data_IF_069408192223
#
_entry.id   IF_069408192223
#
_cell.length_a   1.000
_cell.length_b   1.000
_cell.length_c   1.000
_cell.angle_alpha   90.00
_cell.angle_beta   90.00
_cell.angle_gamma   90.00
#
_symmetry.space_group_name_H-M   'P 1'
#
loop_
_entity.id
_entity.type
_entity.pdbx_description
1 polymer ?
#
# COMPACT_ATOMS: atom_id res chain seq x y z
N UNK A 1 11.57 4.98 -19.98
CA UNK A 1 12.71 5.25 -19.00
C UNK A 1 12.78 4.20 -18.30
N UNK A 2 13.48 3.53 -18.33
CA UNK A 2 13.35 2.17 -17.01
C UNK A 2 13.58 2.54 -15.82
N UNK A 3 13.04 1.80 -15.04
CA UNK A 3 12.80 1.87 -13.48
C UNK A 3 13.54 0.70 -12.95
N UNK A 4 14.95 0.94 -12.41
CA UNK A 4 15.79 0.14 -12.10
C UNK A 4 15.00 -0.65 -11.18
N UNK A 5 14.85 -2.66 -11.86
CA UNK A 5 14.27 -3.69 -11.55
C UNK A 5 15.25 -4.57 -10.81
N UNK A 6 15.98 -4.43 -9.29
CA UNK A 6 16.66 -5.18 -8.44
C UNK A 6 16.57 -5.21 -7.14
N UNK A 7 15.67 -6.25 -7.05
CA UNK A 7 15.95 -7.68 -5.50
C UNK A 7 15.37 -7.01 -3.90
N UNK A 8 15.00 -7.73 -3.52
CA UNK A 8 14.42 -7.50 -1.85
C UNK A 8 13.45 -6.75 -1.28
N UNK A 9 12.90 -7.14 -0.56
CA UNK A 9 12.18 -6.34 0.72
C UNK A 9 12.94 -4.82 0.77
N UNK A 10 12.65 -3.92 0.99
CA UNK A 10 12.90 -2.79 1.37
C UNK A 10 13.69 -2.42 2.64
N UNK A 11 15.14 -2.46 2.63
CA UNK A 11 16.24 -2.03 3.60
C UNK A 11 16.34 -1.42 4.57
N UNK A 12 14.96 -0.61 4.76
CA UNK A 12 14.65 0.80 4.88
C UNK A 12 14.33 0.33 6.57
N UNK A 13 14.77 1.25 7.83
CA UNK A 13 14.68 -0.01 8.93
C UNK A 13 13.12 1.34 9.41
N UNK A 14 12.16 1.02 9.89
CA UNK A 14 11.26 0.99 10.34
C UNK A 14 10.74 3.00 10.49
N UNK A 15 11.83 3.20 11.79
CA UNK A 15 12.22 4.68 11.75
C UNK A 15 12.21 5.54 10.60
N UNK A 16 13.07 5.39 9.80
CA UNK A 16 13.69 5.85 8.23
C UNK A 16 12.22 5.70 7.88
N UNK A 17 11.82 4.80 7.75
CA UNK A 17 10.29 4.68 6.36
C UNK A 17 9.31 5.42 7.31
N UNK A 18 9.10 5.60 8.54
CA UNK A 18 8.06 6.31 8.99
C UNK A 18 8.32 8.28 8.88
N UNK A 19 9.76 8.21 8.71
CA UNK A 19 9.99 9.57 8.26
C UNK A 19 9.55 9.92 7.14
N UNK A 20 10.11 9.28 6.45
CA UNK A 20 9.90 9.65 4.84
C UNK A 20 8.57 9.20 4.35
N UNK A 21 7.48 8.58 4.83
CA UNK A 21 6.48 8.51 4.48
C UNK A 21 5.54 9.94 5.74
N UNK A 22 6.13 10.25 6.52
CA UNK A 22 5.25 11.47 6.60
C UNK A 22 5.70 12.41 5.97
N UNK A 23 6.88 12.58 5.64
CA UNK A 23 7.15 13.95 5.12
C UNK A 23 6.49 13.68 3.42
N UNK A 24 6.70 12.56 2.99
CA UNK A 24 5.62 12.58 1.66
C UNK A 24 4.28 12.43 2.17
N UNK A 25 3.19 12.39 2.91
CA UNK A 25 2.15 12.37 3.68
C UNK A 25 1.81 13.97 3.50
N UNK A 26 2.87 14.85 4.15
CA UNK A 26 2.72 16.57 4.08
C UNK A 26 2.03 16.89 3.03
N UNK A 27 2.61 16.25 1.96
CA UNK A 27 2.41 16.92 0.16
C UNK A 27 1.39 16.21 -0.08
N UNK A 28 0.04 15.46 0.41
CA UNK A 28 -0.43 15.04 -0.02
C UNK A 28 -2.21 16.06 0.76
N UNK A 29 -3.11 16.22 0.19
CA UNK A 29 -4.60 17.00 0.69
C UNK A 29 -5.27 16.16 1.34
N UNK A 30 -5.14 14.65 1.03
CA UNK A 30 -5.38 13.78 1.93
C UNK A 30 -5.16 13.52 3.14
N UNK A 31 -3.80 13.13 3.36
CA UNK A 31 -3.00 12.56 4.00
C UNK A 31 -2.50 14.08 5.04
N UNK A 32 -2.78 15.09 4.84
CA UNK A 32 -1.96 16.25 5.69
C UNK A 32 -3.03 16.32 6.95
N UNK A 33 -4.18 16.05 6.81
CA UNK A 33 -5.05 16.15 7.43
C UNK A 33 -5.27 14.94 8.28
N UNK A 34 -4.59 14.50 8.59
CA UNK A 34 -4.00 13.02 9.83
C UNK A 34 -3.76 13.34 10.95
N UNK A 35 -3.89 12.93 11.98
CA UNK A 35 -3.53 13.25 13.64
C UNK A 35 -2.96 12.10 13.56
N UNK A 36 -1.66 12.30 15.11
CA UNK A 36 -0.86 11.19 14.96
C UNK A 36 -1.43 9.55 15.47
N UNK A 37 -2.80 9.68 16.12
CA UNK A 37 -3.03 9.10 16.18
C UNK A 37 -3.83 8.08 14.41
N UNK A 38 -4.13 8.91 13.84
CA UNK A 38 -4.53 8.15 12.22
C UNK A 38 -3.07 7.55 11.69
N UNK A 39 -2.39 8.19 11.82
CA UNK A 39 -0.52 7.71 11.57
C UNK A 39 -0.53 6.08 12.32
N UNK A 40 -0.51 6.21 13.89
CA UNK A 40 -0.39 4.92 14.47
C UNK A 40 -1.40 3.40 14.08
N UNK A 41 -2.20 4.04 14.08
CA UNK A 41 -3.55 3.54 12.94
C UNK A 41 -3.47 2.68 11.99
N UNK A 42 -2.53 3.50 11.14
CA UNK A 42 -2.52 3.11 9.61
C UNK A 42 -1.23 2.63 8.72
N UNK A 43 -0.26 3.21 9.52
CA UNK A 43 1.09 2.70 8.79
C UNK A 43 1.46 2.00 10.31
N UNK A 44 1.49 2.45 11.46
CA UNK A 44 2.20 1.33 12.52
C UNK A 44 2.22 0.13 11.93
N UNK A 45 0.81 -0.46 12.03
CA UNK A 45 1.04 -2.09 11.81
C UNK A 45 2.02 -2.66 10.28
N UNK A 46 2.08 -1.59 9.36
CA UNK A 46 2.77 -1.82 8.50
C UNK A 46 3.92 -1.56 8.73
N UNK A 47 4.94 -0.65 9.32
CA UNK A 47 5.79 -0.33 9.84
C UNK A 47 6.18 -1.94 10.81
N UNK A 48 5.51 -2.02 11.86
CA UNK A 48 5.73 -3.45 13.09
C UNK A 48 6.23 -4.94 11.86
N UNK A 49 5.15 -5.01 10.79
CA UNK A 49 5.32 -5.82 10.07
C UNK A 49 6.13 -6.29 9.14
N UNK A 50 6.80 -4.85 8.39
CA UNK A 50 7.32 -5.15 7.62
C UNK A 50 6.89 -4.77 5.79
N UNK A 51 5.86 -4.40 6.18
CA UNK A 51 4.37 -4.08 4.97
C UNK A 51 4.53 -3.16 4.33
N UNK A 52 5.75 -2.61 4.13
CA UNK A 52 6.03 -1.47 3.05
C UNK A 52 6.55 -1.32 2.50
N UNK A 53 6.52 -0.75 1.18
CA UNK A 53 7.45 0.06 0.06
C UNK A 53 7.82 1.43 -0.27
N UNK A 54 9.03 1.71 0.05
CA UNK A 54 9.16 3.13 0.09
C UNK A 54 9.67 2.87 -1.56
N UNK A 55 9.58 3.94 -2.54
CA UNK A 55 10.22 3.94 -3.80
C UNK A 55 11.09 5.80 -3.86
N UNK A 56 12.57 5.68 -4.50
CA UNK A 56 13.42 6.43 -4.68
C UNK A 56 13.46 7.22 -6.15
N UNK A 57 13.40 7.97 -6.30
CA UNK A 57 13.98 8.89 -7.51
C UNK A 57 15.41 8.39 -8.15
N UNK A 58 15.49 9.40 -9.54
CA UNK A 58 17.15 8.79 -9.86
C UNK A 58 18.26 9.48 -9.28
N UNK A 59 17.81 10.84 -8.17
CA UNK A 59 18.65 11.17 -7.00
C UNK A 59 19.09 10.65 -5.88
N UNK A 60 17.94 9.27 -5.86
CA UNK A 60 18.05 8.97 -4.52
C UNK A 60 17.06 9.20 -2.89
N UNK A 61 15.99 10.36 -3.48
CA UNK A 61 15.19 10.60 -2.42
C UNK A 61 13.83 9.90 -2.43
N UNK A 62 13.30 9.93 -1.35
CA UNK A 62 12.15 9.37 -1.20
C UNK A 62 10.88 10.13 -2.20
N UNK A 63 10.22 9.33 -3.01
CA UNK A 63 9.44 9.66 -3.95
C UNK A 63 7.69 9.54 -3.72
N UNK A 64 7.61 8.78 -2.67
CA UNK A 64 6.46 7.41 -2.94
C UNK A 64 6.80 6.54 -2.03
N UNK A 65 5.16 5.62 -1.59
CA UNK A 65 5.08 4.78 -0.51
C UNK A 65 4.02 4.43 -0.88
N UNK A 66 3.74 3.21 -0.29
CA UNK A 66 3.02 2.26 -0.49
C UNK A 66 2.86 1.15 1.19
N UNK A 67 1.62 1.02 1.71
CA UNK A 67 1.30 -0.06 2.51
C UNK A 67 0.65 -0.97 2.24
N UNK A 68 0.83 -2.24 2.91
CA UNK A 68 -0.15 -3.31 2.63
C UNK A 68 -0.37 -4.32 3.37
N UNK A 69 -1.59 -5.04 3.62
CA UNK A 69 -2.29 -5.80 4.53
C UNK A 69 -2.72 -7.44 3.83
N UNK A 70 -2.76 -8.23 4.42
CA UNK A 70 -2.79 -9.72 4.50
C UNK A 70 -4.35 -9.95 4.94
N UNK A 71 -5.00 -9.60 4.51
CA UNK A 71 -6.29 -10.07 5.30
C UNK A 71 -7.09 -11.27 5.39
N UNK A 72 -7.58 -11.61 6.54
CA UNK A 72 -8.37 -12.62 6.54
C UNK A 72 -9.87 -12.70 6.28
N UNK A 73 -10.81 -13.97 5.51
CA UNK A 73 -12.17 -13.28 5.24
C UNK A 73 -13.14 -12.30 5.63
N UNK A 74 -13.09 -12.67 7.38
CA UNK A 74 -13.86 -11.73 7.87
C UNK A 74 -13.42 -10.25 7.62
N UNK A 75 -12.32 -9.64 7.40
CA UNK A 75 -11.51 -8.36 7.52
C UNK A 75 -11.85 -8.09 5.90
N UNK A 76 -11.61 -8.88 4.48
CA UNK A 76 -11.66 -8.75 3.49
C UNK A 76 -13.40 -8.34 3.10
N UNK A 77 -14.61 -9.38 3.37
CA UNK A 77 -15.78 -8.46 3.43
C UNK A 77 -16.05 -7.20 4.31
N UNK A 78 -15.69 -6.95 5.69
CA UNK A 78 -15.46 -5.79 5.77
C UNK A 78 -14.98 -4.56 5.19
N UNK A 79 -13.52 -4.69 4.66
CA UNK A 79 -13.06 -4.22 3.78
C UNK A 79 -13.87 -3.98 2.58
N UNK A 80 -14.87 -4.82 1.93
CA UNK A 80 -15.50 -4.46 0.75
C UNK A 80 -16.45 -4.22 1.13
N UNK A 81 -17.47 -3.88 2.23
CA UNK A 81 -18.63 -3.75 2.17
C UNK A 81 -18.40 -2.23 2.83
N UNK A 82 -18.01 -2.17 4.03
CA UNK A 82 -17.44 -1.28 5.08
C UNK A 82 -16.41 -0.06 4.52
N UNK A 83 -15.09 -0.40 3.58
CA UNK A 83 -13.86 -0.20 3.69
C UNK A 83 -13.20 0.55 4.73
N UNK A 84 -13.53 -0.57 5.98
CA UNK A 84 -13.12 -0.22 7.07
C UNK A 84 -12.62 -2.10 7.60
N UNK A 85 -11.13 -1.93 8.33
CA UNK A 85 -10.95 -2.96 8.90
C UNK A 85 -11.98 -3.02 10.23
N UNK A 86 -11.50 -4.14 10.98
CA UNK A 86 -12.67 -4.50 12.35
C UNK A 86 -11.24 -4.07 13.14
N UNK A 87 -11.81 -4.07 14.12
CA UNK A 87 -10.44 -3.59 15.00
C UNK A 87 -9.92 -4.77 16.17
N UNK A 88 -10.17 -6.08 15.17
CA UNK A 88 -9.09 -7.65 16.02
C UNK A 88 -8.39 -7.46 14.21
N UNK A 89 -8.11 -6.67 13.83
CA UNK A 89 -7.37 -6.85 12.02
C UNK A 89 -6.02 -6.93 12.11
N UNK A 90 -5.46 -8.59 11.81
CA UNK A 90 -4.29 -8.81 11.72
C UNK A 90 -4.30 -8.44 10.51
N UNK A 91 -2.59 -7.91 9.80
CA UNK A 91 -2.22 -7.69 8.70
C UNK A 91 -1.15 -8.79 7.96
N UNK A 92 -1.15 -9.82 8.84
CA UNK A 92 -0.42 -11.09 8.23
C UNK A 92 -1.00 -11.91 7.80
N UNK A 93 -1.66 -12.32 8.46
CA UNK A 93 -2.48 -14.01 9.16
C UNK A 93 -3.39 -14.38 7.20
N UNK A 94 -4.03 -13.31 6.83
CA UNK A 94 -4.49 -13.56 5.22
C UNK A 94 -4.15 -13.77 3.93
N UNK A 95 -5.24 -14.33 3.52
CA UNK A 95 -4.95 -14.82 1.73
C UNK A 95 -5.29 -13.34 0.86
N UNK A 96 -5.84 -12.06 1.33
CA UNK A 96 -6.52 -11.26 0.36
C UNK A 96 -5.53 -10.20 0.60
N UNK A 97 -5.11 -9.94 -0.48
CA UNK A 97 -3.79 -8.78 -0.36
C UNK A 97 -4.44 -7.11 -0.80
N UNK A 98 -4.27 -6.16 0.55
CA UNK A 98 -5.40 -4.84 0.41
C UNK A 98 -3.63 -4.00 0.50
N UNK A 99 -3.93 -3.09 -0.39
CA UNK A 99 -3.27 -1.51 -0.46
C UNK A 99 -3.75 -0.81 0.46
N UNK A 100 -2.99 -0.46 1.13
CA UNK A 100 -3.66 0.69 2.29
C UNK A 100 -3.60 2.08 2.48
N UNK A 101 -2.44 2.19 2.17
CA UNK A 101 -1.92 3.38 2.13
C UNK A 101 -1.20 3.76 0.95
N UNK A 102 -1.13 4.56 -0.14
CA UNK A 102 -0.52 4.77 -1.21
C UNK A 102 -0.22 6.39 -1.45
N UNK A 103 0.47 6.95 -0.82
CA UNK A 103 1.35 8.97 -1.19
C UNK A 103 2.34 8.52 -2.31
N UNK A 104 1.91 9.19 -3.47
CA UNK A 104 2.50 9.23 -5.10
C UNK A 104 2.75 10.79 -5.54
N UNK A 105 2.88 11.94 -4.82
CA UNK A 105 2.75 13.04 -5.27
C UNK A 105 3.13 13.44 -6.77
N UNK A 106 4.50 12.99 -7.00
CA UNK A 106 4.34 13.42 -8.09
C UNK A 106 3.90 12.39 -9.33
N UNK A 107 2.78 11.48 -9.06
CA UNK A 107 1.56 10.87 -10.43
C UNK A 107 2.16 9.62 -10.75
N UNK A 108 3.22 8.76 -9.56
CA UNK A 108 4.01 7.43 -10.43
C UNK A 108 2.74 6.61 -9.32
N UNK A 109 1.38 6.93 -9.08
CA UNK A 109 0.60 5.74 -8.71
C UNK A 109 0.14 4.25 -9.53
N UNK A 110 0.18 4.43 -11.10
CA UNK A 110 0.18 3.68 -11.85
C UNK A 110 1.31 2.85 -12.26
N UNK A 111 2.60 2.99 -11.82
CA UNK A 111 3.90 2.45 -11.79
C UNK A 111 3.85 1.82 -10.49
N UNK A 112 3.68 2.39 -9.12
CA UNK A 112 3.97 1.92 -8.27
C UNK A 112 2.81 0.30 -8.02
N UNK A 113 1.18 0.48 -8.65
CA UNK A 113 0.73 -0.49 -8.78
C UNK A 113 1.08 -2.40 -9.53
N UNK A 114 1.69 -1.12 -10.81
CA UNK A 114 2.13 -2.20 -11.40
C UNK A 114 3.19 -3.30 -10.98
N UNK A 115 3.92 -2.32 -10.14
CA UNK A 115 5.80 -3.09 -9.80
C UNK A 115 4.74 -4.20 -8.65
N UNK A 116 4.16 -3.74 -7.30
CA UNK A 116 3.29 -4.45 -6.57
C UNK A 116 2.62 -5.50 -7.23
N UNK A 117 1.94 -5.63 -8.01
CA UNK A 117 1.16 -6.59 -8.61
C UNK A 117 2.58 -7.60 -9.72
N UNK A 118 3.14 -7.19 -10.00
CA UNK A 118 4.43 -7.62 -11.05
C UNK A 118 5.51 -8.86 -10.44
N UNK A 119 5.89 -8.27 -9.27
CA UNK A 119 7.24 -7.99 -8.39
C UNK A 119 6.88 -8.32 -7.34
N UNK A 120 5.99 -8.04 -6.34
CA UNK A 120 6.38 -8.11 -4.75
C UNK A 120 4.78 -9.04 -4.46
N UNK A 121 3.80 -9.28 -5.64
CA UNK A 121 2.81 -9.89 -5.47
C UNK A 121 2.49 -10.80 -7.16
N UNK A 122 3.77 -11.15 -7.45
CA UNK A 122 3.13 -11.85 -8.87
C UNK A 122 1.87 -13.10 -8.89
N UNK A 123 1.92 -14.03 -8.24
CA UNK A 123 1.00 -14.91 -7.88
C UNK A 123 -0.44 -14.49 -7.07
N UNK A 124 -0.43 -13.16 -6.82
CA UNK A 124 -1.96 -13.01 -5.88
C UNK A 124 -2.89 -12.77 -7.41
N UNK A 125 -3.79 -13.60 -7.01
CA UNK A 125 -4.71 -14.08 -8.06
C UNK A 125 -5.77 -11.76 -8.60
N UNK A 126 -5.57 -11.17 -7.20
CA UNK A 126 -6.36 -10.16 -6.66
C UNK A 126 -5.57 -9.57 -5.85
N UNK A 127 -5.41 -8.09 -5.90
CA UNK A 127 -5.44 -6.93 -5.05
C UNK A 127 -6.19 -5.93 -4.90
N UNK A 128 -6.48 -5.45 -3.85
CA UNK A 128 -7.78 -4.77 -3.69
C UNK A 128 -6.69 -3.15 -2.79
N UNK A 129 -8.00 -2.35 -3.06
CA UNK A 129 -7.62 -0.91 -2.02
C UNK A 129 -8.77 -0.27 -2.32
N UNK A 130 -9.00 0.51 -1.34
CA UNK A 130 -10.01 1.31 -1.24
C UNK A 130 -9.56 3.22 -1.55
N UNK A 131 -10.39 3.92 -3.02
CA UNK A 131 -10.19 4.59 -2.95
C UNK A 131 -11.27 5.96 -2.20
N UNK A 132 -10.65 7.13 -1.29
CA UNK A 132 -11.10 7.57 -0.68
C UNK A 132 -11.20 8.87 -1.40
N UNK A 133 -12.42 9.84 -0.68
CA UNK A 133 -12.40 11.19 -1.41
C UNK A 133 -11.40 12.05 -0.36
N UNK A 134 -11.47 13.15 -1.05
CA UNK A 134 -11.08 14.41 -0.07
C UNK A 134 -11.16 14.24 1.96
N UNK A 135 -12.54 14.38 1.62
CA UNK A 135 -13.65 14.34 3.16
C UNK A 135 -12.77 13.01 3.85
N UNK A 136 -12.36 11.68 3.27
CA UNK A 136 -12.01 10.89 3.67
C UNK A 136 -13.12 9.48 4.01
N UNK A 137 -13.75 10.19 3.07
CA UNK A 137 -15.42 9.05 2.79
C UNK A 137 -14.78 8.26 1.61
N UNK A 138 -15.56 6.84 1.25
CA UNK A 138 -15.09 5.98 -0.05
C UNK A 138 -15.65 6.68 -1.22
N UNK A 139 -14.87 6.56 -1.76
CA UNK A 139 -15.36 6.60 -3.45
C UNK A 139 -15.37 5.91 -4.08
N UNK A 140 -14.74 4.73 -4.19
CA UNK A 140 -14.89 3.90 -4.70
C UNK A 140 -13.27 2.38 -4.09
N UNK A 141 -13.96 1.20 -4.59
CA UNK A 141 -12.80 -0.22 -3.88
C UNK A 141 -12.69 -0.42 -5.88
N UNK A 142 -11.13 -0.04 -5.60
CA UNK A 142 -10.77 -0.83 -6.71
C UNK A 142 -9.81 -2.36 -6.60
N UNK A 143 -10.10 -3.15 -7.77
CA UNK A 143 -10.03 -4.61 -7.86
C UNK A 143 -9.11 -4.96 -8.54
N UNK A 144 -7.71 -5.26 -8.88
CA UNK A 144 -7.05 -5.48 -9.91
C UNK A 144 -6.82 -7.15 -10.44
N UNK A 145 -6.62 -7.38 -11.27
CA UNK A 145 -6.37 -8.92 -11.18
C UNK A 145 -5.01 -9.07 -11.83
N UNK A 146 -4.18 -9.60 -11.27
CA UNK A 146 -3.12 -9.57 -11.26
C UNK A 146 -3.06 -10.61 -12.78
N UNK A 147 -1.77 -10.41 -13.58
CA UNK A 147 -1.38 -10.87 -15.14
C UNK A 147 -1.14 -11.96 -15.11
N UNK A 148 0.23 -12.65 -14.56
CA UNK A 148 0.30 -13.98 -14.45
C UNK A 148 -0.78 -15.17 -13.64
N UNK A 149 -2.02 -14.54 -12.58
CA UNK A 149 -2.75 -15.27 -12.47
C UNK A 149 -3.96 -15.88 -13.83
N UNK A 150 -3.87 -14.80 -14.74
CA UNK A 150 -4.38 -14.85 -15.88
C UNK A 150 -3.70 -15.96 -17.25
N UNK A 151 -2.35 -15.47 -16.90
CA UNK A 151 -1.19 -16.76 -17.85
C UNK A 151 -0.85 -17.33 -16.62
N UNK A 152 -1.06 -18.72 -16.32
CA UNK A 152 0.07 -19.11 -15.22
C UNK A 152 1.06 -19.81 -16.61
N UNK A 153 2.24 -19.31 -16.42
CA UNK A 153 3.58 -19.98 -17.25
C UNK A 153 3.44 -22.01 -17.59
N UNK A 154 3.76 -21.73 -18.64
CA UNK A 154 3.84 -23.38 -18.72
C UNK A 154 4.76 -23.97 -18.61
#
# INVERSE_FOLDING_TARGET
MSVNENSSPSLIDPLTALGAMVVLMLTSPLYRRWRIWDIERNLGPALQTGQYKLYKNERGEFCAFITWAFLDEKNHQSMLEKGEFLPDANWQNGKYVWFIDCAAPYGHTAHIVRDMQRNIFPDQHYCYAVRRNEDGGIRKIARWCCYRAQNPAK
#
